data_IF_653833817089
#
_entry.id   IF_653833817089
#
_cell.length_a   1.000
_cell.length_b   1.000
_cell.length_c   1.000
_cell.angle_alpha   90.00
_cell.angle_beta   90.00
_cell.angle_gamma   90.00
#
_symmetry.space_group_name_H-M   'P 1'
#
loop_
_entity.id
_entity.type
_entity.pdbx_description
1 polymer ?
#
# COMPACT_ATOMS: atom_id res chain seq x y z
N UNK A 1 -29.98 48.18 -12.43
CA UNK A 1 -29.11 47.05 -12.93
C UNK A 1 -27.79 46.72 -12.41
N UNK A 2 -26.91 47.95 -11.84
CA UNK A 2 -25.95 47.47 -11.60
C UNK A 2 -25.62 46.45 -10.63
N UNK A 3 -26.39 46.45 -9.06
CA UNK A 3 -26.45 45.40 -7.91
C UNK A 3 -27.12 43.62 -8.63
N UNK A 4 -27.67 43.66 -9.71
CA UNK A 4 -27.76 42.32 -10.47
C UNK A 4 -26.78 41.49 -11.10
N UNK A 5 -26.04 42.37 -11.53
CA UNK A 5 -24.83 42.35 -12.66
C UNK A 5 -23.71 41.59 -11.42
N UNK A 6 -23.73 42.21 -10.15
CA UNK A 6 -22.48 41.97 -9.02
C UNK A 6 -23.12 40.36 -8.39
N UNK A 7 -24.30 40.51 -8.33
CA UNK A 7 -25.04 39.22 -7.43
C UNK A 7 -25.01 38.24 -8.72
N UNK A 8 -25.16 37.82 -10.05
CA UNK A 8 -25.07 37.28 -11.13
C UNK A 8 -23.91 36.59 -10.69
N UNK A 9 -22.93 37.61 -10.71
CA UNK A 9 -21.27 37.11 -10.99
C UNK A 9 -20.90 36.73 -9.65
N UNK A 10 -20.97 36.83 -8.91
CA UNK A 10 -20.81 36.31 -7.26
C UNK A 10 -21.47 34.84 -7.35
N UNK A 11 -22.87 34.47 -7.83
CA UNK A 11 -23.50 33.85 -7.73
C UNK A 11 -22.31 32.36 -8.75
N UNK A 12 -22.23 32.99 -9.38
CA UNK A 12 -21.67 31.97 -10.97
C UNK A 12 -20.27 31.71 -10.91
N UNK A 13 -19.41 32.97 -9.82
CA UNK A 13 -18.34 32.45 -9.26
C UNK A 13 -18.11 31.43 -7.96
N UNK A 14 -18.99 31.77 -7.16
CA UNK A 14 -19.43 30.87 -6.10
C UNK A 14 -19.78 29.38 -6.69
N UNK A 15 -20.63 29.15 -7.53
CA UNK A 15 -20.73 27.92 -8.09
C UNK A 15 -19.51 27.21 -8.83
N UNK A 16 -18.71 27.82 -9.59
CA UNK A 16 -17.79 27.26 -10.48
C UNK A 16 -16.46 27.23 -9.55
N UNK A 17 -16.64 27.60 -8.42
CA UNK A 17 -15.46 27.61 -7.23
C UNK A 17 -15.92 26.27 -6.66
N UNK A 18 -16.92 25.82 -6.34
CA UNK A 18 -17.19 24.92 -5.84
C UNK A 18 -17.69 23.50 -6.17
N UNK A 19 -17.90 24.05 -7.44
CA UNK A 19 -17.99 23.00 -8.78
C UNK A 19 -16.80 22.02 -8.96
N UNK A 20 -15.12 22.96 -9.10
CA UNK A 20 -14.26 23.02 -9.46
C UNK A 20 -13.22 22.01 -8.33
N UNK A 21 -13.56 22.48 -7.24
CA UNK A 21 -13.45 22.29 -5.83
C UNK A 21 -13.67 21.32 -5.42
N UNK A 22 -14.78 20.53 -5.53
CA UNK A 22 -15.39 19.50 -5.28
C UNK A 22 -14.45 18.44 -6.73
N UNK A 23 -15.03 19.00 -7.75
CA UNK A 23 -14.45 17.49 -8.68
C UNK A 23 -12.61 17.82 -8.32
N UNK A 24 -12.04 18.65 -8.38
CA UNK A 24 -10.62 18.30 -7.86
C UNK A 24 -10.33 17.14 -6.39
N UNK A 25 -11.31 17.71 -5.49
CA UNK A 25 -10.90 17.00 -4.03
C UNK A 25 -11.44 15.64 -4.42
N UNK A 26 -12.33 15.16 -5.08
CA UNK A 26 -12.90 13.60 -5.54
C UNK A 26 -11.74 13.11 -5.98
N UNK A 27 -11.11 13.58 -7.58
CA UNK A 27 -10.47 13.16 -8.26
C UNK A 27 -9.08 13.05 -7.58
N UNK A 28 -8.55 14.05 -6.97
CA UNK A 28 -7.33 13.70 -5.90
C UNK A 28 -7.14 12.70 -4.50
N UNK A 29 -8.69 12.50 -4.03
CA UNK A 29 -8.79 11.34 -2.81
C UNK A 29 -8.82 10.34 -3.43
N UNK A 30 -9.66 9.76 -4.85
CA UNK A 30 -9.74 8.38 -5.75
C UNK A 30 -8.07 8.10 -5.72
N UNK A 31 -7.32 9.05 -6.74
CA UNK A 31 -6.13 8.43 -7.15
C UNK A 31 -5.23 8.08 -5.59
N UNK A 32 -4.95 8.88 -4.66
CA UNK A 32 -4.46 8.41 -3.44
C UNK A 32 -5.10 7.58 -2.72
N UNK A 33 -6.18 7.57 -2.44
CA UNK A 33 -6.87 6.55 -1.82
C UNK A 33 -6.55 4.73 -2.50
N UNK A 34 -6.95 4.86 -4.35
CA UNK A 34 -6.59 3.88 -4.90
C UNK A 34 -4.77 3.21 -4.83
N UNK A 35 -4.03 4.14 -4.98
CA UNK A 35 -2.55 4.06 -4.73
C UNK A 35 -2.27 3.56 -3.51
N UNK A 36 -2.65 3.83 -2.30
CA UNK A 36 -2.12 3.74 -1.05
C UNK A 36 -2.90 2.14 -0.59
N UNK A 37 -3.92 1.90 -1.61
CA UNK A 37 -4.97 0.49 -1.05
C UNK A 37 -4.09 -0.28 -1.94
N UNK A 38 -3.49 -0.17 -3.40
CA UNK A 38 -3.04 -1.29 -3.84
C UNK A 38 -1.89 -1.08 -3.39
N UNK A 39 -0.94 -0.63 -2.73
CA UNK A 39 0.49 -0.88 -2.28
C UNK A 39 0.17 -1.81 -0.78
N UNK A 40 -0.36 -0.72 -0.51
CA UNK A 40 -1.10 -2.03 0.78
C UNK A 40 -1.09 -3.38 0.97
N UNK A 41 -1.99 -3.34 0.12
CA UNK A 41 -2.36 -4.45 -0.46
C UNK A 41 -1.41 -5.93 -1.31
N UNK A 42 -0.64 -5.03 -2.08
CA UNK A 42 0.66 -5.93 -2.14
C UNK A 42 1.93 -6.01 -1.40
N UNK A 43 1.83 -5.30 0.06
CA UNK A 43 2.48 -5.44 0.54
C UNK A 43 1.83 -6.48 1.81
N UNK A 44 0.86 -6.29 2.19
CA UNK A 44 0.09 -7.73 2.75
C UNK A 44 0.44 -9.01 1.95
N UNK A 45 -0.17 -8.88 0.83
CA UNK A 45 -0.11 -10.21 0.25
C UNK A 45 1.82 -10.95 -0.17
N UNK A 46 2.65 -9.95 -0.52
CA UNK A 46 3.96 -10.57 -0.21
C UNK A 46 4.29 -10.81 1.24
N UNK A 47 4.03 -10.35 2.08
CA UNK A 47 4.14 -10.83 3.25
C UNK A 47 3.95 -12.32 3.78
N UNK A 48 2.63 -12.61 3.47
CA UNK A 48 1.85 -13.78 3.61
C UNK A 48 2.31 -14.88 2.81
N UNK A 49 2.82 -14.54 1.51
CA UNK A 49 3.99 -15.35 0.75
C UNK A 49 5.37 -15.55 1.17
N UNK A 50 6.02 -14.76 2.02
CA UNK A 50 7.01 -14.80 2.66
C UNK A 50 7.05 -15.76 3.85
N UNK A 51 6.14 -15.41 4.95
CA UNK A 51 5.80 -16.18 5.79
C UNK A 51 5.38 -17.69 5.45
N UNK A 52 4.35 -18.05 4.77
CA UNK A 52 3.66 -19.61 3.61
C UNK A 52 5.44 -20.02 3.74
N UNK A 53 6.00 -18.99 2.82
CA UNK A 53 7.56 -19.90 2.34
C UNK A 53 8.39 -20.18 3.68
N UNK A 54 8.18 -19.41 4.26
CA UNK A 54 9.21 -19.84 5.48
C UNK A 54 8.90 -21.07 6.48
N UNK A 55 7.13 -21.06 6.86
CA UNK A 55 6.76 -22.16 7.94
C UNK A 55 6.86 -23.47 7.15
N UNK A 56 6.66 -23.24 5.32
CA UNK A 56 6.56 -24.67 4.72
C UNK A 56 8.25 -25.47 5.35
N UNK A 57 9.65 -24.39 4.56
CA UNK A 57 10.34 -24.87 4.83
C UNK A 57 11.03 -25.56 6.58
N UNK A 58 9.94 -24.46 7.46
CA UNK A 58 10.79 -25.13 9.06
C UNK A 58 10.48 -26.28 9.15
N UNK A 59 8.45 -26.92 8.39
CA UNK A 59 7.76 -27.89 8.86
C UNK A 59 8.95 -29.13 8.27
N UNK A 60 9.31 -28.64 7.04
CA UNK A 60 10.03 -30.09 6.44
C UNK A 60 11.85 -30.08 6.66
N UNK A 61 12.08 -29.61 8.10
CA UNK A 61 13.27 -29.73 8.59
C UNK A 61 14.02 -28.90 7.79
N UNK A 62 14.20 -28.03 7.17
CA UNK A 62 14.98 -26.90 6.14
C UNK A 62 16.12 -26.52 6.79
N UNK A 63 17.54 -26.60 6.57
CA UNK A 63 17.89 -25.53 7.84
C UNK A 63 17.96 -24.21 7.20
N UNK A 64 18.01 -23.32 7.89
CA UNK A 64 17.68 -22.09 7.84
C UNK A 64 18.71 -21.51 7.21
N UNK A 65 20.05 -21.68 7.16
CA UNK A 65 21.09 -21.04 5.82
C UNK A 65 20.84 -21.34 4.73
N UNK A 66 19.69 -22.52 4.57
CA UNK A 66 19.23 -23.09 2.81
C UNK A 66 18.00 -22.16 2.34
N UNK A 67 17.34 -21.80 3.71
CA UNK A 67 15.75 -20.76 3.39
C UNK A 67 16.88 -19.67 3.39
N UNK A 68 17.19 -18.71 4.29
CA UNK A 68 17.87 -17.94 3.75
C UNK A 68 18.40 -17.38 2.53
N UNK A 69 19.25 -18.24 2.46
CA UNK A 69 19.56 -18.07 0.16
C UNK A 69 18.60 -18.83 -0.84
N UNK A 70 17.43 -19.21 -0.36
CA UNK A 70 16.20 -19.23 -0.69
C UNK A 70 15.56 -18.44 -1.04
N UNK A 71 15.24 -17.46 0.16
CA UNK A 71 14.53 -15.91 0.20
C UNK A 71 15.37 -15.03 -0.64
N UNK A 72 16.65 -15.17 -0.39
CA UNK A 72 17.76 -14.16 -1.09
C UNK A 72 17.14 -14.38 -2.78
N UNK A 73 17.48 -16.05 -3.21
CA UNK A 73 17.60 -16.01 -4.37
C UNK A 73 15.78 -15.75 -5.42
N UNK A 74 15.20 -16.19 -4.13
CA UNK A 74 13.82 -16.31 -5.26
C UNK A 74 12.82 -14.79 -4.82
N UNK A 75 13.41 -13.71 -3.30
CA UNK A 75 12.45 -13.14 -3.22
C UNK A 75 13.51 -11.84 -2.98
N UNK A 76 14.95 -11.90 -3.38
CA UNK A 76 15.58 -10.50 -2.97
C UNK A 76 15.73 -10.13 -1.91
N UNK A 77 15.62 -10.99 -0.71
CA UNK A 77 15.16 -10.51 0.66
C UNK A 77 16.65 -10.73 1.19
N UNK A 78 17.13 -9.58 1.76
CA UNK A 78 18.54 -9.31 2.75
C UNK A 78 19.01 -10.40 3.30
N UNK A 79 19.44 -11.34 3.61
CA UNK A 79 20.75 -12.16 4.62
C UNK A 79 19.95 -11.94 6.02
N UNK A 80 19.93 -10.77 6.43
CA UNK A 80 19.87 -9.93 7.95
C UNK A 80 18.03 -10.09 7.90
N UNK A 81 17.29 -9.63 6.62
CA UNK A 81 15.64 -9.31 7.05
C UNK A 81 15.23 -10.74 6.74
N UNK A 82 15.89 -11.98 6.09
CA UNK A 82 15.57 -13.09 5.96
C UNK A 82 15.90 -13.83 7.67
N UNK A 83 16.72 -13.58 8.05
CA UNK A 83 16.19 -14.31 9.50
C UNK A 83 16.04 -13.67 10.71
N UNK A 84 15.49 -12.41 10.42
CA UNK A 84 14.94 -11.72 11.14
C UNK A 84 13.13 -12.45 11.24
N UNK A 85 13.10 -12.51 9.71
CA UNK A 85 11.75 -12.88 9.52
C UNK A 85 11.79 -14.42 9.73
N UNK A 86 12.72 -15.37 9.76
CA UNK A 86 12.61 -16.70 10.20
C UNK A 86 12.38 -17.30 11.74
N UNK A 87 13.12 -15.86 12.51
CA UNK A 87 13.49 -15.63 14.07
C UNK A 87 11.69 -15.34 14.43
N UNK A 88 10.75 -14.51 13.70
CA UNK A 88 9.80 -13.86 13.77
C UNK A 88 8.49 -15.15 13.68
N UNK A 89 8.80 -15.80 12.76
CA UNK A 89 8.01 -16.85 12.31
C UNK A 89 8.32 -18.48 12.86
N UNK A 90 9.42 -18.32 13.23
CA UNK A 90 9.63 -19.57 14.17
C UNK A 90 8.86 -19.75 15.72
N UNK A 91 9.05 -18.59 16.56
CA UNK A 91 8.07 -17.71 17.56
C UNK A 91 6.64 -18.02 17.90
N UNK A 92 5.92 -18.51 16.48
CA UNK A 92 4.22 -18.21 16.33
C UNK A 92 3.94 -19.79 16.54
N UNK A 93 4.70 -20.98 16.24
CA UNK A 93 4.52 -22.12 16.63
C UNK A 93 4.79 -22.52 18.07
#
# INVERSE_FOLDING_TARGET
MMEIGLEEGRQQGLEQGLEQGIQQGIQQGIQQGMRDGMAKGREAEFKEILKNFILVNLKEHIAEERIVTRLQKYFGVLPQEARQLISLYQEVE
#
